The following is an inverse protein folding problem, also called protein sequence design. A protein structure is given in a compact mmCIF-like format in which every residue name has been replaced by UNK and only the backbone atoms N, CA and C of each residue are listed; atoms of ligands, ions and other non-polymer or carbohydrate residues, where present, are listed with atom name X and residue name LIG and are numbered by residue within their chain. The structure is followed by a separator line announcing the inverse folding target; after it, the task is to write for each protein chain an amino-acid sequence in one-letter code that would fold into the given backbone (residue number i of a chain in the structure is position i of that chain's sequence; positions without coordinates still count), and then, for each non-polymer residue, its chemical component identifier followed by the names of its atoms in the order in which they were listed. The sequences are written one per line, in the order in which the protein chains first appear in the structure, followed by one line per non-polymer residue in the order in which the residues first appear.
data_IF_731297489508
#
_entry.id   IF_731297489508
#
_cell.length_a   1.000
_cell.length_b   1.000
_cell.length_c   1.000
_cell.angle_alpha   90.00
_cell.angle_beta   90.00
_cell.angle_gamma   90.00
#
_symmetry.space_group_name_H-M   'P 1'
#
loop_
_entity.id
_entity.type
_entity.pdbx_description
1 polymer ?
#
# COMPACT_ATOMS: atom_id res chain seq x y z
N UNK A 1 28.88 16.23 70.99
CA UNK A 1 29.15 15.05 71.07
C UNK A 1 29.95 14.56 69.64
N UNK A 2 30.72 14.27 69.08
CA UNK A 2 31.82 13.13 68.96
C UNK A 2 30.90 11.88 68.33
N UNK A 3 31.04 11.49 67.03
CA UNK A 3 32.36 11.27 66.48
C UNK A 3 31.45 10.75 65.14
N UNK A 4 32.29 11.31 63.83
CA UNK A 4 33.80 11.75 63.90
C UNK A 4 34.59 9.99 63.25
N UNK A 5 34.85 9.85 61.83
CA UNK A 5 35.67 8.89 61.35
C UNK A 5 35.40 8.17 60.42
N UNK A 6 35.63 8.58 59.08
CA UNK A 6 36.73 8.74 57.94
C UNK A 6 37.42 7.32 57.94
N UNK A 7 37.35 6.91 56.82
CA UNK A 7 38.49 5.91 56.24
C UNK A 7 38.81 6.24 54.17
N UNK A 8 39.70 6.25 54.06
CA UNK A 8 39.80 6.13 52.39
C UNK A 8 41.18 5.57 52.22
N UNK A 9 40.77 5.03 51.45
CA UNK A 9 41.95 3.45 51.20
C UNK A 9 42.40 3.63 49.78
N UNK A 10 43.03 4.63 49.06
CA UNK A 10 43.44 4.05 47.65
C UNK A 10 44.27 3.42 47.46
N UNK A 11 44.49 1.95 46.78
CA UNK A 11 45.93 1.34 47.09
C UNK A 11 45.84 0.76 45.77
N UNK A 12 46.85 1.38 44.83
CA UNK A 12 47.49 1.05 43.96
C UNK A 12 48.30 0.42 43.60
N UNK A 13 48.71 -0.90 43.44
CA UNK A 13 49.78 -1.19 42.67
C UNK A 13 50.27 -2.81 41.95
N UNK A 14 50.24 -2.84 40.81
CA UNK A 14 51.35 -3.84 39.97
C UNK A 14 51.08 -5.40 39.70
N UNK A 15 50.94 -4.93 37.77
CA UNK A 15 50.69 -5.94 36.94
C UNK A 15 52.15 -6.93 37.02
N UNK A 16 51.83 -8.14 37.14
CA UNK A 16 52.98 -8.93 36.70
C UNK A 16 52.40 -10.57 36.48
N UNK A 17 52.27 -11.04 35.25
CA UNK A 17 52.37 -12.71 35.24
C UNK A 17 51.72 -12.45 33.34
N UNK A 18 52.54 -13.22 32.83
CA UNK A 18 52.68 -13.31 31.27
C UNK A 18 52.61 -14.98 31.51
N UNK A 19 51.67 -15.55 30.93
CA UNK A 19 51.48 -17.01 30.73
C UNK A 19 50.87 -17.33 29.36
N UNK A 20 51.45 -18.10 28.33
CA UNK A 20 51.06 -18.34 27.00
C UNK A 20 50.13 -19.31 26.66
N UNK A 21 49.20 -19.22 25.91
CA UNK A 21 49.05 -20.32 24.81
C UNK A 21 47.17 -20.79 25.05
N UNK A 22 46.63 -20.35 24.00
CA UNK A 22 45.17 -20.85 24.13
C UNK A 22 44.59 -20.30 22.37
N UNK A 23 44.65 -20.56 21.51
CA UNK A 23 43.45 -19.61 20.48
C UNK A 23 42.75 -20.60 20.77
N UNK A 24 41.70 -20.02 21.55
CA UNK A 24 39.99 -20.41 21.22
C UNK A 24 39.95 -19.28 20.19
N UNK A 25 39.13 -19.67 18.95
CA UNK A 25 38.67 -18.95 18.23
C UNK A 25 37.22 -18.68 18.85
N UNK A 26 36.96 -17.07 18.96
CA UNK A 26 35.33 -16.76 19.45
C UNK A 26 34.87 -17.05 18.24
N UNK A 27 33.86 -18.29 18.22
CA UNK A 27 33.29 -18.35 17.34
C UNK A 27 32.37 -16.98 17.53
N UNK A 28 31.35 -16.13 16.17
CA UNK A 28 31.01 -14.86 16.51
C UNK A 28 29.50 -15.16 16.93
N UNK A 29 29.59 -15.11 18.35
CA UNK A 29 28.16 -15.16 19.05
C UNK A 29 27.25 -14.31 18.34
N UNK A 30 26.20 -15.35 17.68
CA UNK A 30 25.18 -14.51 17.12
C UNK A 30 24.07 -13.62 18.13
N UNK A 31 23.83 -12.02 17.66
CA UNK A 31 23.13 -11.44 18.55
C UNK A 31 21.95 -12.35 18.46
N UNK A 32 21.36 -12.77 19.27
CA UNK A 32 19.66 -13.34 18.97
C UNK A 32 19.02 -12.48 18.40
N UNK A 33 18.95 -12.51 17.15
CA UNK A 33 17.50 -11.98 16.51
C UNK A 33 16.27 -11.61 17.04
N UNK A 34 16.27 -10.40 17.14
CA UNK A 34 15.36 -9.57 18.55
C UNK A 34 13.73 -9.73 17.23
N UNK A 35 13.67 -10.34 16.33
CA UNK A 35 12.18 -11.05 15.92
C UNK A 35 12.02 -12.10 16.00
N UNK A 36 10.29 -12.58 15.72
CA UNK A 36 10.26 -13.63 15.31
C UNK A 36 10.47 -13.96 14.33
N UNK A 37 10.66 -15.74 13.81
CA UNK A 37 11.10 -16.15 12.63
C UNK A 37 9.65 -16.33 11.89
N UNK A 38 9.25 -15.57 11.02
CA UNK A 38 8.19 -16.03 9.94
C UNK A 38 8.57 -17.45 9.35
N UNK A 39 7.27 -18.45 8.84
CA UNK A 39 7.37 -19.64 7.95
C UNK A 39 6.75 -19.42 6.60
N UNK A 40 7.02 -19.65 5.61
CA UNK A 40 6.16 -19.66 4.55
C UNK A 40 5.28 -20.88 4.81
N UNK A 41 3.99 -20.76 5.04
CA UNK A 41 3.23 -21.17 5.32
C UNK A 41 2.80 -22.80 3.77
N UNK A 42 2.37 -21.43 2.95
CA UNK A 42 1.14 -21.61 1.61
C UNK A 42 1.43 -21.08 0.82
N UNK A 43 1.60 -21.23 -0.46
CA UNK A 43 0.93 -19.93 -1.35
C UNK A 43 0.19 -20.24 -2.42
N UNK A 44 -0.61 -19.57 -2.45
CA UNK A 44 -1.89 -19.04 -3.16
C UNK A 44 -2.03 -18.54 -4.70
N UNK A 45 -2.09 -19.60 -5.66
CA UNK A 45 -1.88 -18.84 -7.15
C UNK A 45 -3.65 -17.77 -7.23
N UNK A 46 -3.59 -16.85 -7.95
CA UNK A 46 -4.26 -15.85 -7.75
C UNK A 46 -5.54 -16.66 -9.07
N UNK A 47 -6.74 -16.60 -9.10
CA UNK A 47 -7.44 -17.05 -10.17
C UNK A 47 -7.06 -16.20 -11.51
N UNK A 48 -7.06 -17.55 -12.46
CA UNK A 48 -6.67 -17.05 -13.79
C UNK A 48 -7.70 -15.82 -14.64
N UNK A 49 -8.39 -15.24 -14.28
CA UNK A 49 -9.48 -14.00 -14.53
C UNK A 49 -8.48 -12.68 -14.07
N UNK A 50 -7.88 -13.01 -12.91
CA UNK A 50 -7.13 -11.70 -12.38
C UNK A 50 -5.70 -11.37 -13.11
N UNK A 51 -5.22 -12.46 -14.20
CA UNK A 51 -4.50 -12.46 -15.25
C UNK A 51 -4.51 -12.06 -16.37
N UNK A 52 -3.67 -11.46 -17.06
CA UNK A 52 -3.35 -11.44 -18.93
C UNK A 52 -2.14 -11.42 -19.36
N UNK A 53 -2.13 -12.21 -19.89
CA UNK A 53 -0.46 -12.60 -20.72
C UNK A 53 0.37 -13.41 -19.43
N UNK A 54 0.18 -13.95 -17.93
CA UNK A 54 0.88 -14.30 -16.88
C UNK A 54 1.13 -12.95 -16.28
N UNK A 55 0.89 -11.85 -16.19
CA UNK A 55 0.72 -10.53 -15.61
C UNK A 55 -0.45 -10.67 -14.60
N UNK A 56 -0.39 -9.65 -13.27
CA UNK A 56 -1.49 -9.60 -12.89
C UNK A 56 -1.98 -8.02 -12.82
N UNK A 57 -3.55 -8.41 -12.97
CA UNK A 57 -4.21 -7.15 -13.22
C UNK A 57 -4.87 -6.31 -11.95
N UNK A 58 -4.71 -7.04 -10.97
CA UNK A 58 -4.71 -6.72 -9.73
C UNK A 58 -3.84 -6.37 -8.80
N UNK A 59 -3.37 -5.30 -8.36
CA UNK A 59 -2.12 -4.87 -7.81
C UNK A 59 -1.99 -4.86 -6.27
N UNK A 60 -3.03 -4.37 -5.63
CA UNK A 60 -3.66 -3.27 -3.76
C UNK A 60 -4.45 -5.10 -3.96
N UNK A 61 -3.20 -5.80 -2.70
CA UNK A 61 -4.16 -6.57 -1.58
C UNK A 61 -4.39 -6.01 -0.17
N UNK A 62 -5.76 -5.91 -0.15
CA UNK A 62 -6.50 -5.45 1.22
C UNK A 62 -6.97 -6.46 1.88
N UNK A 63 -7.80 -5.41 2.84
CA UNK A 63 -8.77 -6.28 4.10
C UNK A 63 -10.28 -5.99 2.82
N UNK A 64 -10.97 -7.40 3.24
CA UNK A 64 -12.51 -7.16 3.06
C UNK A 64 -13.19 -6.82 4.35
N UNK A 65 -14.95 -6.80 4.25
CA UNK A 65 -15.63 -6.24 5.25
C UNK A 65 -15.51 -7.38 6.58
N UNK A 66 -15.28 -8.85 5.93
CA UNK A 66 -15.32 -9.65 7.25
C UNK A 66 -14.10 -9.78 7.65
N UNK A 67 -12.49 -9.14 7.63
CA UNK A 67 -11.24 -9.05 7.63
C UNK A 67 -10.40 -10.49 7.21
N UNK A 68 -10.97 -10.78 5.38
CA UNK A 68 -9.87 -11.77 4.82
C UNK A 68 -8.99 -10.85 3.74
N UNK A 69 -7.95 -11.45 4.40
CA UNK A 69 -7.21 -10.97 2.52
C UNK A 69 -7.92 -10.73 1.05
N UNK A 70 -8.36 -9.66 0.30
CA UNK A 70 -8.73 -9.79 -0.59
C UNK A 70 -8.11 -9.42 -1.76
N UNK A 71 -8.60 -9.38 -3.37
CA UNK A 71 -8.44 -8.31 -4.52
C UNK A 71 -9.74 -7.89 -5.46
N UNK A 72 -9.69 -6.87 -5.58
CA UNK A 72 -10.54 -6.40 -6.28
C UNK A 72 -10.38 -5.87 -7.73
N UNK A 73 -11.48 -6.54 -8.46
CA UNK A 73 -11.09 -6.33 -10.07
C UNK A 73 -12.25 -5.97 -10.62
N UNK A 74 -12.39 -4.11 -11.58
CA UNK A 74 -13.57 -4.29 -12.16
C UNK A 74 -13.32 -4.83 -13.51
N UNK A 75 -14.73 -5.00 -14.32
CA UNK A 75 -14.85 -6.06 -15.43
C UNK A 75 -15.82 -5.77 -16.26
N UNK A 76 -15.59 -5.36 -17.34
CA UNK A 76 -16.73 -5.11 -18.43
C UNK A 76 -16.99 -6.75 -19.21
N UNK A 77 -17.49 -6.98 -19.36
CA UNK A 77 -18.16 -8.69 -19.75
C UNK A 77 -19.81 -8.66 -20.96
N UNK A 78 -19.34 -9.28 -21.56
CA UNK A 78 -21.17 -9.70 -22.18
C UNK A 78 -21.66 -10.90 -21.98
N UNK A 79 -22.89 -11.09 -21.32
CA UNK A 79 -23.69 -12.40 -21.31
C UNK A 79 -23.86 -12.78 -22.57
N UNK A 80 -24.33 -13.81 -22.43
CA UNK A 80 -25.25 -14.29 -23.39
C UNK A 80 -26.69 -14.01 -24.11
N UNK A 81 -26.91 -12.89 -23.57
CA UNK A 81 -28.19 -12.43 -24.20
C UNK A 81 -27.79 -11.10 -24.99
N UNK A 82 -26.21 -10.57 -25.71
CA UNK A 82 -25.21 -9.68 -25.55
C UNK A 82 -25.28 -8.73 -25.24
N UNK A 83 -25.52 -8.60 -24.18
CA UNK A 83 -25.94 -6.73 -22.96
C UNK A 83 -24.52 -7.40 -22.03
N UNK A 84 -23.59 -6.15 -22.50
CA UNK A 84 -22.39 -5.86 -21.88
C UNK A 84 -22.61 -5.66 -20.11
N UNK A 85 -22.59 -6.17 -19.45
CA UNK A 85 -22.13 -5.80 -18.27
C UNK A 85 -21.08 -5.48 -17.46
N UNK A 86 -21.43 -4.17 -16.42
CA UNK A 86 -20.13 -4.25 -15.92
C UNK A 86 -20.32 -4.37 -14.67
N UNK A 87 -19.43 -5.06 -13.72
CA UNK A 87 -19.39 -5.38 -12.26
C UNK A 87 -17.92 -5.22 -11.40
N UNK A 88 -18.11 -5.04 -10.16
CA UNK A 88 -16.85 -5.12 -9.26
C UNK A 88 -16.95 -6.62 -8.77
N UNK A 89 -15.76 -7.20 -8.85
CA UNK A 89 -15.58 -8.52 -8.24
C UNK A 89 -14.53 -8.36 -7.17
N UNK A 90 -15.05 -8.72 -6.02
CA UNK A 90 -14.04 -9.27 -4.86
C UNK A 90 -13.40 -11.04 -4.86
N UNK A 91 -12.39 -11.46 -4.59
CA UNK A 91 -11.97 -12.48 -4.78
C UNK A 91 -11.56 -12.57 -3.47
N UNK A 92 -11.60 -13.31 -2.91
CA UNK A 92 -11.34 -13.35 -1.17
C UNK A 92 -10.31 -14.36 -0.76
N UNK A 93 -9.50 -14.24 0.12
CA UNK A 93 -8.79 -15.44 0.07
C UNK A 93 -9.16 -15.87 1.45
N UNK A 94 -9.85 -17.47 1.83
CA UNK A 94 -10.46 -17.31 2.96
C UNK A 94 -9.38 -18.29 4.20
N UNK A 95 -9.96 -18.72 4.92
CA UNK A 95 -9.64 -19.03 5.62
C UNK A 95 -8.73 -21.03 5.46
N UNK A 96 -9.48 -21.17 4.90
CA UNK A 96 -8.78 -22.93 4.28
C UNK A 96 -8.03 -22.88 2.88
N UNK A 97 -7.75 -21.37 2.48
CA UNK A 97 -6.76 -21.58 1.60
C UNK A 97 -7.51 -21.55 0.09
N UNK A 98 -8.98 -21.31 0.09
CA UNK A 98 -9.82 -21.17 -1.21
C UNK A 98 -10.19 -19.79 -1.88
N UNK A 99 -9.99 -19.45 -3.11
CA UNK A 99 -10.76 -18.57 -3.38
C UNK A 99 -11.79 -18.30 -3.69
N UNK A 100 -12.90 -17.17 -2.98
CA UNK A 100 -14.12 -17.15 -3.21
C UNK A 100 -14.73 -15.82 -3.61
N UNK A 101 -15.36 -15.73 -4.88
CA UNK A 101 -15.82 -14.67 -5.35
C UNK A 101 -17.37 -13.94 -5.00
N UNK A 102 -17.39 -12.91 -5.03
CA UNK A 102 -18.74 -11.95 -4.97
C UNK A 102 -18.40 -11.12 -5.98
N UNK A 103 -19.88 -10.79 -6.56
CA UNK A 103 -20.05 -9.96 -7.00
C UNK A 103 -20.98 -8.74 -7.19
N UNK A 104 -20.60 -7.42 -7.34
CA UNK A 104 -20.71 -5.78 -7.05
C UNK A 104 -21.60 -5.14 -8.19
N UNK A 105 -22.21 -4.86 -7.84
CA UNK A 105 -22.81 -3.79 -8.36
C UNK A 105 -23.79 -4.00 -10.17
N UNK A 106 -23.38 -4.87 -10.43
CA UNK A 106 -23.34 -5.35 -11.80
C UNK A 106 -24.77 -4.34 -12.76
N UNK A 107 -25.63 -4.63 -12.00
CA UNK A 107 -26.72 -3.80 -12.69
C UNK A 107 -27.14 -2.09 -12.75
N UNK A 108 -26.35 -1.90 -11.07
CA UNK A 108 -26.16 -0.58 -11.33
C UNK A 108 -24.90 -0.27 -12.01
N UNK A 109 -24.03 0.10 -11.66
CA UNK A 109 -22.91 -0.02 -12.58
C UNK A 109 -22.83 0.05 -14.52
N UNK A 110 -23.67 -1.13 -14.55
CA UNK A 110 -23.81 -1.26 -16.07
C UNK A 110 -25.34 -0.46 -16.94
N UNK A 111 -25.78 0.20 -15.46
CA UNK A 111 -26.83 1.48 -16.58
C UNK A 111 -26.25 2.37 -16.48
N UNK A 112 -24.94 2.73 -14.82
CA UNK A 112 -24.33 4.15 -14.82
C UNK A 112 -23.21 4.29 -16.34
N UNK A 113 -22.70 3.53 -16.29
CA UNK A 113 -21.59 3.18 -17.64
C UNK A 113 -22.48 3.48 -18.50
N UNK A 114 -23.27 2.79 -19.31
CA UNK A 114 -24.21 2.89 -20.30
C UNK A 114 -24.21 4.40 -20.48
N UNK A 115 -24.91 4.66 -19.44
CA UNK A 115 -25.73 6.54 -19.75
C UNK A 115 -24.61 7.26 -19.29
N UNK A 116 -23.33 7.04 -19.44
CA UNK A 116 -21.91 7.99 -19.02
C UNK A 116 -21.60 8.37 -20.49
N UNK A 117 -21.00 7.29 -21.24
CA UNK A 117 -21.15 6.59 -22.43
C UNK A 117 -22.16 7.07 -23.47
N UNK A 118 -23.26 7.71 -23.17
CA UNK A 118 -24.45 8.37 -24.32
C UNK A 118 -23.56 9.78 -24.42
N UNK A 119 -22.85 9.97 -23.99
CA UNK A 119 -22.17 11.73 -24.48
C UNK A 119 -20.99 11.86 -24.69
N UNK A 120 -20.30 12.66 -25.05
CA UNK A 120 -19.01 12.67 -25.49
C UNK A 120 -17.62 12.28 -25.01
N UNK A 121 -17.76 11.11 -24.57
CA UNK A 121 -17.01 10.10 -23.66
C UNK A 121 -16.24 9.17 -24.57
N UNK A 122 -14.86 9.08 -24.58
CA UNK A 122 -14.04 8.24 -25.17
C UNK A 122 -13.79 6.92 -24.63
N UNK A 123 -14.00 6.77 -23.03
CA UNK A 123 -13.64 5.69 -22.10
C UNK A 123 -14.61 6.05 -20.86
N UNK A 124 -14.77 5.07 -19.57
CA UNK A 124 -15.09 5.14 -18.70
C UNK A 124 -14.49 3.71 -17.68
N UNK A 125 -13.74 3.78 -16.87
CA UNK A 125 -13.00 2.94 -16.54
C UNK A 125 -12.65 2.99 -14.66
N UNK A 126 -12.62 2.45 -14.05
CA UNK A 126 -12.21 1.97 -12.50
C UNK A 126 -10.79 1.87 -12.13
N UNK A 127 -9.64 3.05 -12.19
CA UNK A 127 -8.49 2.45 -12.33
C UNK A 127 -8.21 2.14 -10.74
N UNK A 128 -9.19 2.45 -10.05
CA UNK A 128 -9.20 2.69 -8.19
C UNK A 128 -10.18 1.55 -7.44
N UNK A 129 -10.07 0.37 -7.15
CA UNK A 129 -11.03 0.24 -6.24
C UNK A 129 -10.35 -0.30 -4.83
N UNK A 130 -10.76 0.63 -3.52
CA UNK A 130 -10.36 -0.02 -2.45
C UNK A 130 -11.83 0.28 -1.68
N UNK A 131 -11.21 0.23 -0.29
CA UNK A 131 -12.11 -0.26 0.99
C UNK A 131 -11.06 1.48 1.77
N UNK A 132 -11.91 2.08 2.10
CA UNK A 132 -12.06 3.09 2.65
C UNK A 132 -11.46 2.75 4.39
N UNK A 133 -10.68 3.53 5.07
CA UNK A 133 -10.51 3.09 6.87
C UNK A 133 -11.61 3.24 7.34
N UNK A 134 -12.94 3.97 6.91
CA UNK A 134 -14.06 3.32 7.43
C UNK A 134 -14.73 1.89 7.63
N UNK A 135 -13.75 1.32 6.12
CA UNK A 135 -14.24 -0.12 6.03
C UNK A 135 -15.47 -0.08 4.67
N UNK A 136 -15.76 0.99 4.13
CA UNK A 136 -16.90 0.57 2.98
C UNK A 136 -16.37 0.73 1.42
N UNK A 137 -16.71 -0.38 0.62
CA UNK A 137 -15.69 -0.26 -0.49
C UNK A 137 -16.47 1.02 -1.69
N UNK A 138 -15.42 1.59 -2.37
CA UNK A 138 -15.17 2.49 -2.77
C UNK A 138 -14.34 2.19 -4.28
N UNK A 139 -14.76 2.71 -5.27
CA UNK A 139 -13.89 2.49 -6.56
C UNK A 139 -13.89 4.41 -7.29
N UNK A 140 -12.69 4.75 -7.73
CA UNK A 140 -12.81 5.69 -8.44
C UNK A 140 -13.11 5.54 -10.05
N UNK A 141 -14.02 6.40 -10.87
CA UNK A 141 -14.22 6.42 -12.08
C UNK A 141 -13.92 7.33 -12.57
N UNK A 142 -13.08 7.16 -13.38
CA UNK A 142 -12.53 8.42 -14.68
C UNK A 142 -13.54 8.13 -15.62
N UNK A 143 -13.26 9.49 -16.50
CA UNK A 143 -13.96 9.58 -17.26
C UNK A 143 -13.34 10.32 -18.40
N UNK A 144 -12.83 9.93 -19.72
CA UNK A 144 -12.07 10.25 -20.32
C UNK A 144 -12.80 11.00 -21.09
N UNK A 145 -12.91 12.15 -21.52
CA UNK A 145 -13.90 13.15 -22.96
C UNK A 145 -12.82 12.89 -24.28
N UNK A 146 -13.51 12.54 -25.17
CA UNK A 146 -13.87 13.04 -26.54
C UNK A 146 -12.85 14.25 -26.75
N UNK A 147 -11.75 14.48 -27.45
CA UNK A 147 -11.25 15.43 -27.79
C UNK A 147 -10.91 15.50 -29.69
N UNK A 148 -11.82 16.32 -29.81
CA UNK A 148 -12.72 16.85 -31.21
C UNK A 148 -11.02 17.25 -32.00
N UNK A 149 -9.99 17.85 -31.44
CA UNK A 149 -8.81 18.50 -31.93
C UNK A 149 -7.49 17.59 -31.58
N UNK A 150 -7.92 16.16 -30.80
CA UNK A 150 -6.47 15.64 -30.58
C UNK A 150 -6.08 14.81 -32.26
N UNK A 151 -4.62 15.08 -32.42
CA UNK A 151 -4.04 14.72 -33.73
C UNK A 151 -4.18 13.75 -33.78
N UNK A 152 -4.68 12.54 -34.80
CA UNK A 152 -4.80 11.07 -34.61
C UNK A 152 -3.67 9.80 -34.46
N UNK A 153 -2.35 10.77 -34.72
CA UNK A 153 -1.25 10.36 -34.87
C UNK A 153 -0.28 10.48 -33.47
N UNK A 154 -0.98 11.00 -32.40
CA UNK A 154 -0.30 11.62 -30.93
C UNK A 154 -1.62 10.83 -30.19
N UNK A 155 -0.83 10.16 -29.46
CA UNK A 155 -1.85 9.84 -27.97
C UNK A 155 -1.33 10.95 -27.11
N UNK A 156 -2.80 12.23 -27.31
CA UNK A 156 -3.22 13.04 -26.18
C UNK A 156 -4.28 12.14 -25.76
N UNK A 157 -4.27 12.21 -24.36
CA UNK A 157 -5.33 11.93 -23.66
C UNK A 157 -6.39 12.94 -23.40
N UNK A 158 -7.39 12.45 -23.82
CA UNK A 158 -8.76 13.58 -23.53
C UNK A 158 -8.59 13.99 -21.88
N UNK A 159 -9.15 14.98 -21.97
CA UNK A 159 -9.33 15.81 -20.67
C UNK A 159 -10.23 14.73 -19.46
N UNK A 160 -9.77 14.10 -18.34
CA UNK A 160 -10.23 13.30 -17.56
C UNK A 160 -11.60 14.16 -16.57
N UNK A 161 -12.51 13.33 -16.00
CA UNK A 161 -13.49 13.73 -15.03
C UNK A 161 -13.28 12.23 -13.96
N UNK A 162 -13.32 12.80 -13.03
CA UNK A 162 -12.99 12.06 -11.73
C UNK A 162 -14.57 12.22 -10.98
N UNK A 163 -14.59 10.65 -10.48
CA UNK A 163 -16.41 10.45 -9.94
C UNK A 163 -15.74 9.13 -8.47
N UNK A 164 -16.44 9.69 -7.69
CA UNK A 164 -16.00 8.52 -6.50
C UNK A 164 -17.51 7.72 -6.35
N UNK A 165 -17.54 6.45 -6.45
CA UNK A 165 -18.76 5.64 -6.39
C UNK A 165 -18.49 5.05 -4.92
N UNK A 166 -19.67 5.17 -4.37
CA UNK A 166 -19.25 4.18 -3.32
C UNK A 166 -20.39 2.88 -3.09
N UNK A 167 -20.13 1.93 -3.35
CA UNK A 167 -20.78 0.70 -3.31
C UNK A 167 -21.63 -0.04 -2.07
N UNK A 168 -22.97 0.39 -2.07
CA UNK A 168 -23.87 -0.69 -0.88
C UNK A 168 -23.50 -2.57 -1.16
N UNK A 169 -22.85 -3.05 -0.88
CA UNK A 169 -22.90 -4.34 -0.78
C UNK A 169 -23.85 -5.15 -0.47
N UNK A 170 -24.73 -4.89 0.24
CA UNK A 170 -26.12 -5.53 0.73
C UNK A 170 -27.23 -5.34 -0.14
N UNK A 171 -27.70 -3.77 -0.51
CA UNK A 171 -28.28 -3.52 -1.52
C UNK A 171 -27.59 -3.89 -2.67
N UNK A 172 -26.75 -3.61 -3.02
CA UNK A 172 -25.74 -3.85 -5.02
C UNK A 172 -26.25 -2.11 -5.21
N UNK A 173 -26.54 -1.26 -4.22
CA UNK A 173 -26.85 0.12 -5.00
C UNK A 173 -25.01 0.85 -5.39
N UNK A 174 -25.08 1.27 -6.12
CA UNK A 174 -24.06 2.73 -6.41
C UNK A 174 -24.40 4.02 -6.38
N UNK A 175 -23.63 4.87 -5.49
CA UNK A 175 -23.75 6.42 -5.40
C UNK A 175 -22.79 6.74 -6.22
N UNK A 176 -22.97 7.70 -6.84
CA UNK A 176 -21.67 8.40 -8.03
C UNK A 176 -21.97 10.55 -7.90
N UNK A 177 -20.69 10.36 -6.91
CA UNK A 177 -20.80 11.73 -6.85
C UNK A 177 -19.61 12.32 -7.59
N UNK A 178 -19.70 13.50 -8.29
CA UNK A 178 -18.76 14.26 -9.29
C UNK A 178 -17.97 15.13 -8.14
N UNK A 179 -16.17 14.35 -8.47
CA UNK A 179 -15.18 15.37 -7.70
C UNK A 179 -14.90 16.26 -8.41
N UNK A 180 -15.00 17.65 -7.41
CA UNK A 180 -14.62 19.35 -8.26
C UNK A 180 -13.19 19.57 -8.50
N UNK A 181 -12.53 18.96 -9.16
CA UNK A 181 -10.82 19.75 -9.71
C UNK A 181 -10.40 20.77 -10.22
N UNK A 182 -11.57 22.11 -10.14
CA UNK A 182 -11.18 23.02 -10.49
C UNK A 182 -11.06 23.95 -9.52
N UNK A 183 -10.01 24.89 -9.83
CA UNK A 183 -9.56 25.49 -8.76
C UNK A 183 -9.40 27.30 -9.40
N UNK A 184 -9.91 28.07 -9.02
CA UNK A 184 -9.64 29.54 -9.10
C UNK A 184 -8.58 30.32 -8.37
N UNK A 185 -7.54 30.58 -8.90
CA UNK A 185 -6.45 31.40 -7.77
C UNK A 185 -6.11 32.25 -9.10
N UNK A 186 -5.60 33.64 -8.33
CA UNK A 186 -5.07 34.97 -8.74
C UNK A 186 -6.05 35.08 -10.43
N UNK A 187 -7.10 34.82 -10.59
CA UNK A 187 -7.35 34.66 -11.75
C UNK A 187 -7.93 34.20 -12.63
N UNK A 188 -7.01 32.83 -12.74
CA UNK A 188 -7.08 31.52 -13.59
C UNK A 188 -7.44 30.60 -13.02
N UNK A 189 -7.86 29.72 -14.06
CA UNK A 189 -9.14 28.46 -13.81
C UNK A 189 -8.39 27.22 -14.00
N UNK A 190 -7.67 26.96 -13.13
CA UNK A 190 -6.87 24.72 -13.68
C UNK A 190 -7.94 24.16 -13.34
N UNK A 191 -8.18 23.09 -13.84
CA UNK A 191 -8.88 22.12 -13.69
C UNK A 191 -7.94 20.83 -13.71
N UNK A 192 -7.52 20.30 -12.66
CA UNK A 192 -6.58 19.58 -12.30
C UNK A 192 -6.62 18.06 -13.05
N UNK A 193 -7.61 17.68 -13.26
CA UNK A 193 -8.00 16.51 -13.80
C UNK A 193 -8.10 16.38 -15.38
N UNK A 194 -8.00 17.55 -16.05
CA UNK A 194 -7.52 18.09 -17.04
C UNK A 194 -6.12 18.18 -17.20
N UNK A 195 -5.10 18.45 -16.69
CA UNK A 195 -4.19 18.69 -16.64
C UNK A 195 -3.26 17.41 -16.49
N UNK A 196 -3.56 16.92 -15.24
CA UNK A 196 -2.77 16.00 -14.46
C UNK A 196 -3.73 14.13 -14.87
N UNK A 197 -3.50 13.12 -14.70
CA UNK A 197 -3.54 11.83 -14.09
C UNK A 197 -3.54 11.63 -12.50
N UNK A 198 -4.66 11.31 -12.25
CA UNK A 198 -4.38 10.33 -10.25
C UNK A 198 -3.49 9.80 -10.29
N UNK A 199 -2.66 9.40 -9.45
CA UNK A 199 -1.68 8.42 -9.47
C UNK A 199 -1.36 7.99 -7.67
N UNK A 200 -2.79 8.16 -6.95
CA UNK A 200 -3.10 7.34 -5.71
C UNK A 200 -4.85 8.40 -5.55
N UNK A 201 -5.29 7.13 -5.20
CA UNK A 201 -6.89 7.41 -4.31
C UNK A 201 -7.01 6.38 -3.02
N UNK A 202 -6.94 7.28 -2.08
CA UNK A 202 -7.24 6.81 -0.83
C UNK A 202 -9.36 7.50 -0.13
N UNK A 203 -9.26 6.65 0.66
CA UNK A 203 -10.89 7.43 1.85
C UNK A 203 -10.38 7.13 2.64
N UNK A 204 -10.66 8.25 3.61
CA UNK A 204 -10.97 7.87 5.26
C UNK A 204 -11.44 7.92 5.95
N UNK A 205 -11.19 7.92 7.24
CA UNK A 205 -12.12 7.08 8.69
C UNK A 205 -13.70 7.68 8.67
N UNK A 206 -13.78 9.20 8.37
CA UNK A 206 -14.84 10.48 7.82
C UNK A 206 -15.44 9.92 6.50
N UNK A 207 -15.27 9.17 5.52
CA UNK A 207 -15.43 9.19 4.54
C UNK A 207 -14.47 10.20 3.17
N UNK A 208 -13.98 10.57 3.53
CA UNK A 208 -13.56 12.07 2.81
C UNK A 208 -12.37 11.11 1.61
N UNK A 209 -12.73 10.96 0.08
CA UNK A 209 -11.91 10.32 -0.94
C UNK A 209 -10.51 11.88 -1.09
N UNK A 210 -9.36 11.31 -1.23
CA UNK A 210 -8.55 12.05 -1.41
C UNK A 210 -7.42 11.42 -2.87
N UNK A 211 -7.74 12.58 -3.30
CA UNK A 211 -6.72 11.91 -5.20
C UNK A 211 -5.38 12.54 -4.62
N UNK A 212 -4.40 12.05 -4.93
CA UNK A 212 -3.07 12.71 -5.53
C UNK A 212 -2.91 12.85 -7.20
N UNK A 213 -2.72 13.65 -7.28
CA UNK A 213 -2.02 13.84 -9.20
C UNK A 213 -0.70 13.81 -8.92
N UNK A 214 -0.61 13.37 -9.95
CA UNK A 214 1.23 13.20 -10.62
C UNK A 214 2.41 12.76 -9.60
N UNK A 215 1.86 12.72 -8.81
CA UNK A 215 2.43 12.68 -7.61
C UNK A 215 3.12 13.87 -6.70
N UNK A 216 2.75 14.57 -7.34
CA UNK A 216 3.14 16.26 -6.83
C UNK A 216 2.02 17.61 -6.15
N UNK A 217 0.61 16.90 -6.75
CA UNK A 217 -0.54 17.31 -5.61
C UNK A 217 -1.55 16.71 -5.52
N UNK A 218 -2.29 16.88 -4.23
CA UNK A 218 -3.44 16.24 -3.68
C UNK A 218 -4.22 17.09 -3.32
N UNK A 219 -5.91 16.82 -3.71
CA UNK A 219 -6.45 17.19 -2.66
C UNK A 219 -7.96 16.19 -2.32
N UNK A 220 -8.97 16.94 -1.61
CA UNK A 220 -9.80 16.41 -0.50
C UNK A 220 -11.16 16.66 -1.32
N UNK A 221 -12.07 15.78 -1.17
CA UNK A 221 -13.57 16.43 -1.21
C UNK A 221 -14.60 16.07 -0.29
N UNK A 222 -15.58 16.61 -0.27
CA UNK A 222 -16.87 15.71 0.79
C UNK A 222 -17.23 15.12 -0.41
N UNK A 223 -17.51 13.88 0.11
CA UNK A 223 -18.01 12.55 -0.37
C UNK A 223 -19.51 12.65 -0.92
N UNK A 224 -20.57 13.36 -0.31
CA UNK A 224 -21.64 13.65 -0.78
C UNK A 224 -21.86 14.40 -1.90
N UNK A 225 -21.57 16.01 -1.91
CA UNK A 225 -21.29 16.90 -3.01
C UNK A 225 -20.31 16.94 -4.24
N UNK A 226 -19.41 16.09 -3.36
CA UNK A 226 -17.87 16.15 -4.38
C UNK A 226 -17.27 17.51 -4.54
N UNK A 227 -17.27 18.41 -4.00
CA UNK A 227 -16.98 19.87 -3.52
C UNK A 227 -16.07 19.58 -2.68
N UNK A 228 -14.25 20.02 -3.48
CA UNK A 228 -13.30 19.90 -2.80
C UNK A 228 -13.09 20.93 -1.50
N UNK A 229 -12.94 20.02 -0.58
CA UNK A 229 -12.78 20.43 0.71
C UNK A 229 -10.92 21.15 0.97
N UNK A 230 -10.38 21.09 0.39
CA UNK A 230 -8.55 20.97 0.53
C UNK A 230 -8.08 20.47 -0.48
N UNK A 231 -6.38 21.64 -0.52
CA UNK A 231 -5.76 21.43 -1.67
C UNK A 231 -4.68 21.62 -1.39
N UNK A 232 -3.61 20.50 -1.64
CA UNK A 232 -1.91 20.69 -1.20
C UNK A 232 -1.39 20.80 -2.72
N UNK A 233 -1.11 22.03 -3.22
CA UNK A 233 -0.24 22.43 -4.38
C UNK A 233 1.00 22.04 -4.54
N UNK A 234 1.67 21.58 -3.52
CA UNK A 234 3.10 20.52 -3.49
C UNK A 234 3.02 19.73 -2.69
N UNK A 235 3.14 18.13 -2.87
CA UNK A 235 3.46 17.34 -1.82
C UNK A 235 5.17 17.55 -1.34
N UNK A 236 5.33 17.34 -0.41
CA UNK A 236 6.42 16.97 0.12
C UNK A 236 7.27 15.57 -0.22
N UNK A 237 8.83 15.94 -0.66
CA UNK A 237 9.55 14.93 -0.80
C UNK A 237 9.08 14.12 -2.42
N UNK A 238 8.35 14.44 -2.47
CA UNK A 238 7.90 12.71 -3.87
C UNK A 238 7.44 11.78 -3.04
N UNK A 239 6.72 12.14 -1.81
CA UNK A 239 6.12 10.99 -1.01
C UNK A 239 5.15 10.06 -1.67
N UNK A 240 4.21 10.32 -2.46
CA UNK A 240 3.36 9.27 -3.62
C UNK A 240 4.11 8.98 -4.97
N UNK A 241 5.42 8.93 -5.10
CA UNK A 241 6.17 8.04 -5.98
C UNK A 241 6.26 6.95 -6.10
N UNK A 242 5.47 6.06 -4.62
CA UNK A 242 5.16 4.29 -4.51
C UNK A 242 4.18 4.73 -3.57
N UNK A 243 4.05 3.28 -3.45
CA UNK A 243 2.49 2.89 -2.40
C UNK A 243 3.08 3.85 -0.89
N UNK A 244 2.32 4.29 0.14
CA UNK A 244 2.81 4.69 1.21
C UNK A 244 1.73 3.93 2.14
N UNK A 245 1.86 4.21 3.21
CA UNK A 245 1.48 3.77 4.81
C UNK A 245 0.49 5.16 5.68
N UNK A 246 -1.40 5.14 5.39
CA UNK A 246 -1.82 5.65 5.65
C UNK A 246 -2.30 5.18 7.38
N UNK A 247 -2.14 6.55 8.74
CA UNK A 247 -2.05 6.62 9.95
C UNK A 247 -3.69 7.36 9.85
N UNK A 248 -4.19 7.22 11.14
CA UNK A 248 -5.31 7.89 11.41
C UNK A 248 -5.23 9.24 10.84
N UNK A 249 -3.87 10.53 11.41
CA UNK A 249 -3.84 11.74 11.08
C UNK A 249 -2.78 11.89 10.70
N UNK A 250 -1.73 10.67 9.40
CA UNK A 250 -0.46 11.05 9.30
C UNK A 250 -0.29 10.11 8.14
N UNK A 251 0.68 10.31 7.16
CA UNK A 251 0.96 9.39 5.83
C UNK A 251 2.60 8.98 6.23
N UNK A 252 3.10 7.93 6.12
CA UNK A 252 4.18 7.75 6.28
C UNK A 252 4.77 7.26 4.69
N UNK A 253 6.11 7.59 4.28
CA UNK A 253 6.61 7.45 3.05
C UNK A 253 7.94 6.76 2.92
N UNK A 254 8.42 5.70 2.38
CA UNK A 254 10.20 6.09 2.33
C UNK A 254 10.61 7.00 1.42
N UNK A 255 11.69 8.00 1.26
CA UNK A 255 12.43 8.55 0.56
C UNK A 255 13.77 7.94 0.36
N UNK A 256 13.88 7.07 -1.02
CA UNK A 256 14.87 6.71 -1.88
C UNK A 256 16.06 7.92 -1.58
N UNK A 257 15.93 8.85 -1.90
CA UNK A 257 16.85 9.55 -1.90
C UNK A 257 17.27 10.59 -0.61
N UNK A 258 16.79 10.52 0.68
CA UNK A 258 17.05 10.81 1.72
C UNK A 258 17.51 9.51 2.81
N UNK A 259 17.23 8.14 2.17
CA UNK A 259 17.34 6.72 2.90
C UNK A 259 16.76 6.82 4.41
N UNK A 260 15.42 7.57 4.51
CA UNK A 260 14.66 7.31 6.09
C UNK A 260 13.16 7.42 5.36
N UNK A 261 12.32 7.43 6.65
CA UNK A 261 11.10 7.60 6.30
C UNK A 261 10.62 8.88 6.46
N UNK A 262 9.73 9.42 5.57
CA UNK A 262 9.03 11.16 6.19
C UNK A 262 7.59 10.76 6.88
N UNK A 263 7.07 11.30 7.83
CA UNK A 263 6.06 11.27 8.22
C UNK A 263 5.32 12.96 7.56
N UNK A 264 4.27 12.79 6.94
CA UNK A 264 3.39 14.13 6.61
C UNK A 264 2.05 14.46 7.73
N UNK A 265 1.28 14.91 7.75
CA UNK A 265 0.16 15.25 8.33
C UNK A 265 -0.84 15.16 7.16
N UNK A 266 -1.74 14.19 7.50
CA UNK A 266 -2.91 13.49 6.48
C UNK A 266 -3.38 14.48 5.84
N UNK A 267 -4.04 15.90 6.38
CA UNK A 267 -4.18 16.50 5.82
C UNK A 267 -3.96 17.73 5.35
N UNK A 268 -2.69 18.61 5.19
CA UNK A 268 -1.93 19.08 4.96
C UNK A 268 -0.85 18.57 4.06
N UNK A 269 -0.75 17.88 4.06
CA UNK A 269 0.75 16.94 3.44
C UNK A 269 2.38 17.35 3.54
N UNK A 270 2.28 18.21 4.47
CA UNK A 270 3.37 18.58 5.20
C UNK A 270 3.97 17.93 5.98
N UNK A 271 5.35 17.84 5.56
CA UNK A 271 6.39 16.97 6.61
C UNK A 271 6.56 17.21 7.85
N UNK A 272 5.91 16.73 8.98
CA UNK A 272 6.26 16.51 10.19
C UNK A 272 7.10 16.10 10.78
N UNK A 273 7.84 15.07 10.62
CA UNK A 273 9.00 14.71 11.25
C UNK A 273 9.84 13.38 10.16
N UNK A 274 10.95 12.95 10.26
CA UNK A 274 11.86 11.77 9.40
C UNK A 274 11.81 10.52 10.64
N UNK A 275 12.44 9.99 10.40
CA UNK A 275 12.69 8.79 10.92
C UNK A 275 13.74 7.88 10.66
N UNK A 276 14.39 6.67 10.96
CA UNK A 276 14.79 5.61 10.50
C UNK A 276 16.43 5.80 10.47
N UNK A 277 16.80 6.37 11.15
CA UNK A 277 18.53 6.40 11.75
C UNK A 277 18.89 5.24 12.30
N UNK A 278 18.40 4.77 12.52
CA UNK A 278 18.44 2.99 13.59
C UNK A 278 18.21 1.48 12.43
N UNK A 279 17.64 2.06 11.75
CA UNK A 279 17.85 0.93 10.45
C UNK A 279 18.95 0.89 9.58
N UNK A 280 19.36 -0.35 9.38
CA UNK A 280 20.49 -0.44 8.82
C UNK A 280 20.99 -0.21 7.69
N UNK A 281 22.27 0.42 7.20
CA UNK A 281 22.71 0.58 5.63
C UNK A 281 22.32 -0.50 4.48
N UNK A 282 22.45 -1.55 5.04
CA UNK A 282 21.69 -2.82 4.06
C UNK A 282 20.72 -2.67 3.95
N UNK A 283 19.90 -2.26 4.51
CA UNK A 283 18.11 -2.13 4.60
C UNK A 283 17.51 -1.26 3.40
N UNK A 284 18.33 -0.54 3.76
CA UNK A 284 18.26 1.41 3.03
C UNK A 284 18.09 1.19 1.37
N UNK A 285 18.51 0.03 0.89
CA UNK A 285 18.82 0.03 -0.62
C UNK A 285 17.00 -0.46 -1.50
N UNK A 286 16.13 -1.39 -0.29
CA UNK A 286 15.45 -2.19 -0.73
C UNK A 286 14.06 -1.33 -1.13
N UNK A 287 13.19 -1.57 -2.09
CA UNK A 287 11.74 -1.11 -1.77
C UNK A 287 11.45 -1.30 -0.49
N UNK A 288 9.99 0.01 -0.23
CA UNK A 288 9.37 -0.41 1.14
C UNK A 288 7.56 -0.63 0.50
N UNK A 289 7.15 -1.60 1.21
CA UNK A 289 5.97 -1.74 1.25
C UNK A 289 5.07 -1.58 2.35
N UNK A 290 3.62 -1.01 3.03
CA UNK A 290 3.12 -0.60 3.98
C UNK A 290 1.66 -1.19 4.08
N UNK A 291 1.24 -1.46 4.96
CA UNK A 291 -0.30 -1.39 5.58
C UNK A 291 -0.46 -1.15 6.73
N UNK A 292 -2.13 -0.88 6.99
CA UNK A 292 -2.11 -0.53 8.38
C UNK A 292 -3.55 -0.90 8.71
N UNK A 293 -3.21 -1.52 10.21
CA UNK A 293 -4.50 -1.80 10.71
C UNK A 293 -5.54 -0.64 11.28
N UNK A 294 -6.62 -0.30 10.14
CA UNK A 294 -7.28 0.82 10.53
C UNK A 294 -8.23 0.80 11.52
N UNK A 295 -8.59 -0.56 12.81
CA UNK A 295 -9.05 -1.00 13.67
C UNK A 295 -8.13 0.04 14.64
N UNK A 296 -7.14 -0.15 14.14
CA UNK A 296 -5.95 0.22 15.39
C UNK A 296 -5.04 1.45 15.49
N UNK A 297 -5.11 1.60 14.18
CA UNK A 297 -4.01 2.35 13.36
C UNK A 297 -2.70 1.80 13.24
N UNK A 298 -2.18 0.64 13.81
CA UNK A 298 -1.36 0.21 13.62
C UNK A 298 -0.88 -0.27 12.25
N UNK A 299 0.23 0.72 11.76
CA UNK A 299 0.88 0.90 10.69
C UNK A 299 2.21 -0.48 10.65
N UNK A 300 2.49 -1.02 9.48
CA UNK A 300 3.41 -2.37 9.44
C UNK A 300 4.62 -1.54 8.10
N UNK A 301 5.69 -1.43 8.11
CA UNK A 301 6.18 -1.97 7.09
C UNK A 301 6.77 -3.10 6.36
N UNK A 302 6.69 -3.30 5.42
CA UNK A 302 7.36 -4.71 4.40
C UNK A 302 8.99 -4.34 3.87
N UNK A 303 10.22 -4.95 3.66
CA UNK A 303 10.87 -5.28 2.47
C UNK A 303 11.26 -6.35 2.60
N UNK A 304 12.33 -6.49 1.54
CA UNK A 304 13.32 -7.99 1.63
C UNK A 304 13.97 -8.28 3.01
N UNK A 305 14.23 -7.06 3.56
CA UNK A 305 14.97 -7.32 5.05
C UNK A 305 14.09 -7.63 6.13
N UNK A 306 12.85 -7.15 5.71
CA UNK A 306 11.83 -7.79 7.32
C UNK A 306 10.59 -7.11 6.99
N UNK A 307 9.95 -7.61 8.41
CA UNK A 307 8.94 -7.15 8.65
C UNK A 307 8.97 -5.92 9.75
N UNK A 308 8.48 -4.91 9.82
CA UNK A 308 8.78 -4.03 11.23
C UNK A 308 7.10 -3.12 11.07
N UNK A 309 7.05 -3.02 12.61
CA UNK A 309 6.15 -2.25 12.96
C UNK A 309 6.35 -0.68 13.74
N UNK A 310 5.24 0.06 13.14
CA UNK A 310 6.05 1.53 13.26
C UNK A 310 4.63 2.01 14.84
N UNK A 311 5.70 2.86 15.17
CA UNK A 311 5.17 3.64 16.82
C UNK A 311 5.47 4.41 17.32
N UNK A 312 4.18 5.20 18.03
CA UNK A 312 4.69 6.44 18.49
C UNK A 312 4.86 7.66 17.75
N UNK A 313 4.05 7.64 17.00
CA UNK A 313 4.01 8.87 15.22
C UNK A 313 3.94 9.96 15.82
N UNK A 314 4.04 10.51 16.93
CA UNK A 314 4.28 12.04 17.48
C UNK A 314 5.91 12.44 17.49
N UNK A 315 6.18 12.68 18.92
CA UNK A 315 7.45 13.25 18.83
C UNK A 315 8.66 12.57 18.48
N UNK A 316 8.37 10.87 18.23
CA UNK A 316 9.84 10.01 18.43
C UNK A 316 9.25 8.53 17.65
N UNK A 317 8.87 8.65 16.48
CA UNK A 317 8.60 7.77 15.59
C UNK A 317 9.47 6.81 15.70
N UNK A 318 9.22 5.57 15.67
CA UNK A 318 10.07 4.35 15.96
C UNK A 318 9.59 2.92 15.10
N UNK A 319 10.71 2.55 14.56
CA UNK A 319 10.17 1.07 13.66
C UNK A 319 10.94 -0.25 14.72
N UNK A 320 10.04 -0.77 15.15
CA UNK A 320 10.33 -1.85 15.90
C UNK A 320 10.27 -3.35 14.84
N UNK A 321 11.47 -3.46 14.30
CA UNK A 321 11.23 -5.00 13.60
C UNK A 321 10.85 -6.54 14.15
N UNK A 322 9.80 -6.65 13.70
CA UNK A 322 9.11 -7.81 13.86
C UNK A 322 9.32 -9.16 13.17
N UNK A 323 10.26 -9.45 12.13
CA UNK A 323 10.80 -10.61 11.83
C UNK A 323 12.68 -10.85 12.12
N UNK A 324 13.02 -11.94 12.09
CA UNK A 324 14.31 -12.38 12.01
C UNK A 324 15.47 -11.95 11.11
N UNK A 325 16.42 -11.75 11.27
CA UNK A 325 17.51 -11.34 10.45
C UNK A 325 17.36 -12.50 9.30
N UNK A 326 17.69 -11.95 7.38
CA UNK A 326 17.49 -12.95 6.83
C UNK A 326 16.38 -13.57 6.21
N UNK A 327 15.07 -13.24 7.34
CA UNK A 327 13.41 -14.42 6.94
C UNK A 327 13.39 -14.20 5.65
N UNK A 328 13.65 -13.31 4.56
CA UNK A 328 12.81 -12.97 3.41
C UNK A 328 13.88 -13.03 2.16
N UNK A 329 14.93 -13.53 2.50
CA UNK A 329 15.78 -13.78 1.60
C UNK A 329 15.27 -14.52 0.34
N UNK A 330 14.84 -15.50 0.49
CA UNK A 330 13.85 -16.45 -0.72
C UNK A 330 13.11 -15.75 -1.49
N UNK A 331 12.73 -14.26 -0.97
CA UNK A 331 12.21 -13.56 -2.20
C UNK A 331 12.95 -12.58 -3.07
N UNK A 332 14.20 -12.46 -3.09
CA UNK A 332 15.14 -11.83 -3.25
C UNK A 332 15.07 -12.07 -5.04
N UNK A 333 14.43 -12.76 -5.56
CA UNK A 333 14.04 -13.29 -7.27
C UNK A 333 12.58 -12.84 -7.38
N UNK A 334 11.85 -12.64 -6.36
CA UNK A 334 10.52 -12.59 -6.53
C UNK A 334 9.47 -11.14 -6.69
N UNK A 335 8.85 -10.70 -7.48
CA UNK A 335 8.16 -9.45 -7.84
C UNK A 335 7.34 -9.40 -6.64
N UNK A 336 7.40 -8.10 -5.86
CA UNK A 336 6.35 -8.04 -4.92
C UNK A 336 5.36 -6.66 -5.17
N UNK A 337 3.83 -6.83 -5.05
CA UNK A 337 3.27 -5.85 -6.03
C UNK A 337 2.58 -5.35 -4.72
N UNK A 338 2.42 -5.70 -3.08
CA UNK A 338 1.90 -5.10 -2.01
C UNK A 338 1.93 -5.99 -0.90
N UNK A 339 1.39 -5.86 -0.01
CA UNK A 339 1.54 -6.45 1.02
C UNK A 339 0.61 -6.07 2.31
N UNK A 340 -0.18 -7.00 2.55
CA UNK A 340 -1.14 -6.81 3.71
C UNK A 340 -0.84 -7.91 5.37
N UNK A 341 -1.41 -7.37 6.52
CA UNK A 341 -0.92 -7.91 7.94
C UNK A 341 -2.14 -8.03 8.55
N UNK A 342 -2.69 -9.09 7.99
CA UNK A 342 -3.66 -9.80 8.71
C UNK A 342 -3.98 -9.89 10.28
N UNK A 343 -4.57 -10.47 10.90
CA UNK A 343 -4.57 -10.85 12.13
C UNK A 343 -3.68 -11.97 13.10
N UNK A 344 -3.42 -11.81 14.27
CA UNK A 344 -2.43 -12.28 14.46
C UNK A 344 -0.69 -12.06 14.07
N UNK A 345 -0.47 -10.79 13.54
CA UNK A 345 0.43 -10.55 12.30
C UNK A 345 0.54 -11.70 11.23
N UNK A 346 -0.10 -12.35 10.97
CA UNK A 346 0.07 -13.41 9.69
C UNK A 346 0.39 -12.63 8.42
N UNK A 347 1.37 -12.36 7.73
CA UNK A 347 2.35 -11.52 6.55
C UNK A 347 1.48 -12.21 5.20
N UNK A 348 0.48 -11.24 4.47
CA UNK A 348 0.77 -11.68 3.45
C UNK A 348 1.16 -11.02 2.35
N UNK A 349 1.53 -11.20 0.98
CA UNK A 349 2.65 -11.03 0.07
C UNK A 349 2.05 -11.42 -1.32
N UNK A 350 1.78 -10.12 -1.88
CA UNK A 350 0.95 -10.21 -3.42
C UNK A 350 2.38 -10.45 -4.64
N UNK A 351 2.59 -11.29 -4.56
CA UNK A 351 3.95 -11.73 -5.73
C UNK A 351 3.66 -12.41 -7.22
N UNK A 352 4.69 -11.87 -7.75
CA UNK A 352 4.59 -13.16 -9.29
C UNK A 352 6.05 -13.80 -8.98
N UNK A 353 6.35 -14.58 -8.88
CA UNK A 353 7.52 -15.50 -8.51
C UNK A 353 7.98 -16.47 -9.70
N UNK A 354 9.03 -16.44 -10.11
CA UNK A 354 9.90 -17.10 -11.07
C UNK A 354 10.31 -18.17 -10.74
N UNK A 355 9.72 -19.19 -11.19
CA UNK A 355 9.65 -20.71 -11.73
C UNK A 355 11.06 -21.25 -12.56
N UNK A 356 12.04 -21.42 -11.94
CA UNK A 356 13.02 -22.09 -12.64
C UNK A 356 13.00 -23.73 -12.82
N UNK A 357 12.15 -23.88 -13.91
CA UNK A 357 12.20 -25.35 -14.65
C UNK A 357 12.83 -25.91 -14.93
N UNK A 358 13.25 -27.15 -14.55
CA UNK A 358 14.41 -27.71 -14.86
C UNK A 358 13.87 -28.35 -16.01
N UNK A 359 13.34 -28.57 -17.21
CA UNK A 359 12.78 -28.72 -18.66
C UNK A 359 13.80 -27.42 -19.37
N UNK A 360 14.13 -27.52 -20.71
CA UNK A 360 14.94 -26.71 -20.90
C UNK A 360 14.18 -25.52 -22.21
N UNK A 361 14.75 -24.29 -21.37
CA UNK A 361 14.59 -22.80 -22.24
C UNK A 361 13.40 -22.26 -21.96
N UNK A 362 12.06 -22.36 -21.15
CA UNK A 362 11.06 -21.69 -20.79
C UNK A 362 10.89 -21.34 -19.37
N UNK A 363 11.49 -19.98 -19.26
CA UNK A 363 10.72 -19.18 -17.91
C UNK A 363 9.73 -18.99 -17.51
N UNK A 364 9.24 -19.95 -16.49
CA UNK A 364 7.54 -19.75 -16.06
C UNK A 364 7.43 -18.43 -15.21
N UNK A 365 6.16 -18.29 -14.31
CA UNK A 365 6.24 -16.96 -13.67
C UNK A 365 4.60 -17.48 -13.10
N UNK A 366 4.76 -17.55 -11.50
CA UNK A 366 3.65 -17.69 -10.66
C UNK A 366 3.30 -16.77 -10.20
N UNK A 367 1.94 -15.75 -10.35
CA UNK A 367 1.35 -14.91 -9.83
C UNK A 367 1.09 -15.49 -8.40
N UNK A 368 0.81 -14.94 -7.30
CA UNK A 368 -0.04 -15.58 -6.15
C UNK A 368 -0.28 -14.80 -5.07
N UNK A 369 -0.45 -14.79 -4.04
CA UNK A 369 -0.24 -14.94 -2.50
C UNK A 369 0.36 -15.67 -1.21
N UNK A 370 1.45 -15.32 -0.94
CA UNK A 370 2.50 -15.42 -0.37
C UNK A 370 1.78 -15.97 1.06
N UNK A 371 0.87 -16.70 2.28
CA UNK A 371 0.94 -16.27 3.35
C UNK A 371 1.88 -17.27 4.24
N UNK A 372 2.72 -15.96 5.31
CA UNK A 372 3.57 -16.25 6.20
C UNK A 372 3.21 -16.18 7.72
N UNK A 373 3.32 -17.09 8.57
CA UNK A 373 3.28 -16.60 9.71
C UNK A 373 4.01 -16.89 10.87
N UNK A 374 4.18 -16.20 12.05
CA UNK A 374 5.07 -16.20 13.21
C UNK A 374 5.23 -17.38 14.13
N UNK A 375 5.85 -18.23 13.65
CA UNK A 375 6.60 -19.88 14.17
C UNK A 375 6.66 -19.83 16.00
N UNK A 376 6.41 -18.64 16.49
CA UNK A 376 6.28 -18.99 18.13
C UNK A 376 5.02 -18.63 18.60
N UNK A 377 3.75 -18.34 18.09
CA UNK A 377 2.23 -18.50 18.57
C UNK A 377 1.79 -19.67 18.70
#
# INVERSE_FOLDING_TARGET
MKRLLVMLCVGAMLVTGCGSGGSKTSEPTEKPSQGNKYVEQDFYSVPDELLDEDEIQVTDLQTNAEGEPALYQYVVGSDDEDDTGCSIYEYTLNSAGDWQTKQYGRKALTKLVKKTMEGSVDSVDLPYISRGDDGNLYALMQVKLYDENANPFEKQSGASEYYLLAIDENSNAVQKTKLQTKVEENGSETDYAKEYDVTEFHVTEDGTPMLVFNSSSAMWFDSVSGTRTNLCESVSDGAFSKRVGYGENEIVYYSMSKKKFGVLDSQTLSRTSEFGDDISEDNKKYEWYFDSDTTNWQMYAFNLSGLYRFSDFGQKTSATRLSADGNFDSLADDVIYDVLVGANQELYLLVRRTNESQIESETTYDSGVIKYVPANK
#
